data_IF_750779468722
#
_entry.id   IF_750779468722
#
_cell.length_a   1.000
_cell.length_b   1.000
_cell.length_c   1.000
_cell.angle_alpha   90.00
_cell.angle_beta   90.00
_cell.angle_gamma   90.00
#
_symmetry.space_group_name_H-M   'P 1'
#
loop_
_entity.id
_entity.type
_entity.pdbx_description
1 polymer ?
#
# COMPACT_ATOMS: atom_id res chain seq x y z
N UNK A 1 14.41 -5.60 -9.26
CA UNK A 1 14.79 -4.39 -10.33
C UNK A 1 15.99 -3.93 -9.56
N UNK A 2 17.06 -5.15 -9.28
CA UNK A 2 18.63 -4.48 -9.67
C UNK A 2 18.87 -3.05 -8.83
N UNK A 3 19.65 -2.20 -9.38
CA UNK A 3 20.10 -1.41 -8.77
C UNK A 3 19.11 0.19 -8.30
N UNK A 4 17.80 0.26 -9.57
CA UNK A 4 16.97 0.77 -10.09
C UNK A 4 15.67 0.59 -9.04
N UNK A 5 15.70 -0.68 -7.69
CA UNK A 5 14.55 -0.96 -7.30
C UNK A 5 14.22 0.49 -6.47
N UNK A 6 14.72 1.17 -5.80
CA UNK A 6 14.46 2.03 -4.37
C UNK A 6 13.84 3.20 -5.33
N UNK A 7 14.65 3.37 -6.69
CA UNK A 7 14.14 4.50 -7.59
C UNK A 7 12.77 4.61 -8.49
N UNK A 8 12.34 3.29 -8.91
CA UNK A 8 11.54 2.79 -9.53
C UNK A 8 10.05 2.50 -8.49
N UNK A 9 10.03 2.37 -7.00
CA UNK A 9 9.16 1.94 -6.25
C UNK A 9 9.13 4.06 -5.73
N UNK A 10 9.87 4.78 -5.86
CA UNK A 10 9.56 6.21 -5.50
C UNK A 10 8.50 6.26 -6.60
N UNK A 11 8.70 5.88 -7.84
CA UNK A 11 8.58 6.32 -9.35
C UNK A 11 6.59 6.35 -9.30
N UNK A 12 6.34 4.54 -8.67
CA UNK A 12 5.29 4.08 -8.45
C UNK A 12 4.60 5.30 -7.21
N UNK A 13 4.94 5.52 -6.40
CA UNK A 13 4.40 6.58 -5.16
C UNK A 13 4.18 7.85 -5.84
N UNK A 14 4.80 8.51 -6.36
CA UNK A 14 4.93 9.65 -6.85
C UNK A 14 3.11 9.38 -8.04
N UNK A 15 3.72 8.56 -8.74
CA UNK A 15 1.87 8.08 -9.54
C UNK A 15 0.60 7.90 -8.79
N UNK A 16 0.98 7.36 -7.73
CA UNK A 16 -0.13 6.49 -6.90
C UNK A 16 -0.57 8.14 -6.41
N UNK A 17 0.37 9.28 -5.91
CA UNK A 17 -0.13 10.81 -5.51
C UNK A 17 -0.89 11.38 -6.57
N UNK A 18 -0.88 10.66 -7.55
CA UNK A 18 -1.58 11.70 -8.57
C UNK A 18 -2.97 11.70 -9.32
N UNK A 19 -3.28 10.75 -8.11
CA UNK A 19 -5.40 10.01 -8.14
C UNK A 19 -5.68 10.29 -6.46
N UNK A 20 -6.78 10.86 -6.66
CA UNK A 20 -7.11 10.97 -5.45
C UNK A 20 -7.22 9.21 -4.77
N UNK A 21 -6.18 9.15 -4.24
CA UNK A 21 -6.41 8.25 -2.83
C UNK A 21 -6.96 8.78 -1.78
N UNK A 22 -7.81 8.13 -0.69
CA UNK A 22 -8.59 8.56 0.58
C UNK A 22 -7.36 7.40 1.68
N UNK A 23 -6.31 6.85 0.83
CA UNK A 23 -5.45 6.38 1.90
C UNK A 23 -4.29 5.20 0.81
N UNK A 24 -3.32 5.67 1.09
CA UNK A 24 -2.13 4.80 0.69
C UNK A 24 -1.11 3.99 1.60
N UNK A 25 -1.44 2.34 1.23
CA UNK A 25 -0.60 1.25 2.42
C UNK A 25 0.02 0.96 1.88
N UNK A 26 1.87 1.14 1.94
CA UNK A 26 3.00 0.39 1.53
C UNK A 26 3.14 -0.66 2.66
N UNK A 27 4.19 -1.63 2.13
CA UNK A 27 3.92 -2.68 3.07
C UNK A 27 5.73 -3.41 2.38
N UNK A 28 6.64 -3.92 3.83
CA UNK A 28 7.64 -4.11 3.71
C UNK A 28 8.74 -3.04 3.30
N UNK A 29 10.09 -3.16 3.37
CA UNK A 29 11.51 -2.27 3.23
C UNK A 29 11.63 -1.26 1.84
N UNK A 30 11.27 -2.13 0.53
CA UNK A 30 11.12 -1.57 -0.61
C UNK A 30 9.38 -1.14 -0.64
N UNK A 31 8.51 -1.51 0.52
CA UNK A 31 7.31 -0.10 0.41
C UNK A 31 7.32 0.99 0.74
N UNK A 32 8.42 1.38 1.76
CA UNK A 32 8.78 2.71 2.15
C UNK A 32 9.53 3.53 1.26
N UNK A 33 9.94 2.94 0.42
CA UNK A 33 10.35 4.03 -1.12
C UNK A 33 9.35 4.41 -1.91
N UNK A 34 7.99 3.83 -1.66
CA UNK A 34 6.80 4.23 -2.61
C UNK A 34 6.31 5.56 -1.41
N UNK A 35 6.20 4.92 -0.43
CA UNK A 35 5.72 6.18 0.75
C UNK A 35 6.89 7.33 0.23
N UNK A 36 7.70 7.33 0.25
CA UNK A 36 8.73 8.06 0.04
C UNK A 36 8.10 9.25 -1.30
N UNK A 37 7.97 8.13 -2.36
CA UNK A 37 7.68 8.94 -3.46
C UNK A 37 6.82 9.81 -3.68
N UNK A 38 5.53 9.53 -2.34
CA UNK A 38 4.13 9.89 -2.61
C UNK A 38 4.40 11.28 -1.81
N UNK A 39 4.83 11.42 -0.95
CA UNK A 39 4.74 12.14 0.63
C UNK A 39 5.00 13.48 0.17
N UNK A 40 5.51 13.75 -0.77
CA UNK A 40 5.35 15.33 -1.32
C UNK A 40 3.93 15.98 -1.67
N UNK A 41 3.02 14.91 -1.92
CA UNK A 41 1.80 15.36 -3.01
C UNK A 41 0.72 14.32 -1.71
N UNK A 42 0.85 13.66 -1.13
CA UNK A 42 -0.41 13.04 -0.27
C UNK A 42 0.28 13.45 1.62
N UNK A 43 -1.31 13.42 1.79
CA UNK A 43 -0.95 13.98 3.56
C UNK A 43 -0.11 13.00 4.30
N UNK A 44 0.68 13.12 4.72
CA UNK A 44 1.41 12.29 6.54
C UNK A 44 0.29 11.50 6.82
N UNK A 45 -0.80 11.50 6.98
CA UNK A 45 -1.75 11.02 7.49
C UNK A 45 -2.76 10.15 6.55
N UNK A 46 -2.63 10.74 5.47
CA UNK A 46 -3.14 9.63 4.14
C UNK A 46 -2.22 8.62 3.40
N UNK A 47 -0.76 8.16 4.35
CA UNK A 47 0.04 7.09 3.59
C UNK A 47 0.40 6.21 5.80
N UNK A 48 0.21 5.21 4.83
CA UNK A 48 0.61 4.26 6.07
C UNK A 48 1.42 3.53 5.94
N UNK A 49 2.51 2.98 6.75
CA UNK A 49 3.70 1.71 6.13
C UNK A 49 3.71 0.70 7.15
N UNK A 50 3.42 -0.42 6.72
CA UNK A 50 3.39 -1.89 7.83
C UNK A 50 4.67 -2.67 7.08
N UNK A 51 5.26 -3.86 8.27
CA UNK A 51 5.92 -4.55 7.97
C UNK A 51 5.63 -5.69 6.49
N UNK A 52 4.85 -6.27 7.30
CA UNK A 52 4.25 -7.11 6.14
C UNK A 52 2.47 -7.20 5.75
N UNK A 53 2.06 -8.59 5.27
CA UNK A 53 0.68 -8.48 4.68
C UNK A 53 -0.05 -8.88 5.92
N UNK A 54 0.42 -9.52 6.97
CA UNK A 54 -0.50 -9.42 8.18
C UNK A 54 -1.04 -8.34 8.67
N UNK A 55 -0.10 -7.57 9.15
CA UNK A 55 -0.03 -5.83 9.67
C UNK A 55 -0.92 -5.43 8.59
N UNK A 56 -0.42 -5.07 7.65
CA UNK A 56 -1.44 -4.42 6.01
C UNK A 56 -3.06 -4.63 6.63
N UNK A 57 -3.09 -6.21 6.46
CA UNK A 57 -4.88 -7.10 6.54
C UNK A 57 -5.38 -6.14 8.02
N UNK A 58 -4.71 -6.16 9.02
CA UNK A 58 -5.18 -5.89 10.65
C UNK A 58 -5.60 -4.29 10.33
N UNK A 59 -4.48 -3.66 9.73
CA UNK A 59 -4.58 -2.13 9.30
C UNK A 59 -6.17 -1.89 8.44
N UNK A 60 -6.23 -2.21 7.38
CA UNK A 60 -7.22 -2.31 6.40
C UNK A 60 -8.43 -2.35 6.89
N UNK A 61 -8.51 -3.97 7.43
CA UNK A 61 -10.31 -4.57 7.90
C UNK A 61 -10.32 -3.50 8.78
N UNK A 62 -9.70 -2.88 9.46
CA UNK A 62 -10.33 -2.01 10.61
C UNK A 62 -10.74 -0.72 10.14
N UNK A 63 -10.01 -0.34 9.16
CA UNK A 63 -10.77 1.03 8.05
C UNK A 63 -11.45 0.93 7.21
N UNK A 64 -11.55 0.23 6.42
CA UNK A 64 -12.72 -0.07 5.52
C UNK A 64 -13.90 -0.48 5.93
N UNK A 65 -14.67 0.31 4.84
CA UNK A 65 -16.00 0.19 4.68
C UNK A 65 -17.25 -0.20 3.63
N UNK A 66 -18.21 -0.65 3.59
CA UNK A 66 -19.09 -0.98 2.62
C UNK A 66 -19.04 0.39 1.61
N UNK A 67 -18.64 0.07 0.72
CA UNK A 67 -18.69 1.00 -0.61
C UNK A 67 -17.36 1.74 -0.81
N UNK A 68 -16.14 1.35 0.14
CA UNK A 68 -14.91 1.34 -0.31
C UNK A 68 -14.30 0.86 -1.53
N UNK A 69 -13.51 1.06 -2.08
CA UNK A 69 -12.78 0.84 -3.30
C UNK A 69 -10.70 0.37 -3.03
N UNK A 70 -10.98 -1.39 -2.54
CA UNK A 70 -9.72 -1.50 -2.11
C UNK A 70 -8.84 -1.95 -3.50
N UNK A 71 -7.37 -1.53 -3.93
CA UNK A 71 -6.79 -1.74 -4.60
C UNK A 71 -5.76 -2.32 -4.18
N UNK A 72 -4.79 -3.96 -4.31
CA UNK A 72 -4.01 -4.30 -3.98
C UNK A 72 -3.48 -4.91 -4.99
N UNK A 73 -1.81 -4.67 -4.99
CA UNK A 73 -0.83 -4.68 -5.95
C UNK A 73 0.38 -4.84 -5.16
N UNK A 74 1.27 -6.52 -5.56
CA UNK A 74 2.47 -6.33 -5.04
C UNK A 74 3.13 -7.41 -5.73
N UNK A 75 4.21 -7.91 -6.07
CA UNK A 75 5.27 -8.84 -6.35
C UNK A 75 4.60 -9.77 -5.42
N UNK A 76 4.60 -11.31 -6.30
CA UNK A 76 4.26 -12.48 -5.44
C UNK A 76 5.14 -12.86 -4.07
N UNK A 77 6.19 -12.70 -4.05
CA UNK A 77 6.99 -12.00 -2.89
C UNK A 77 6.22 -11.83 -1.61
N UNK A 78 5.31 -11.21 -1.62
CA UNK A 78 5.03 -9.78 -0.10
C UNK A 78 3.31 -11.16 0.34
N UNK A 79 3.19 -11.76 -0.70
CA UNK A 79 1.87 -12.51 -0.37
C UNK A 79 0.72 -11.64 -0.06
N UNK A 80 0.54 -11.18 -1.06
CA UNK A 80 -0.98 -10.08 -0.98
C UNK A 80 -2.17 -10.84 -0.65
N UNK A 81 -2.47 -12.39 -1.89
CA UNK A 81 -3.64 -12.79 -1.03
C UNK A 81 -4.17 -12.88 -0.06
N UNK A 82 -3.28 -13.07 0.86
CA UNK A 82 -3.74 -12.78 2.08
C UNK A 82 -4.35 -12.00 2.56
N UNK A 83 -4.07 -11.03 1.91
CA UNK A 83 -4.55 -9.70 2.30
C UNK A 83 -6.22 -9.79 1.29
N UNK A 84 -6.29 -10.00 0.33
CA UNK A 84 -7.68 -10.32 -0.58
C UNK A 84 -8.57 -11.13 0.16
N UNK A 85 -7.85 -12.40 0.52
CA UNK A 85 -8.99 -13.50 1.08
C UNK A 85 -9.47 -12.61 2.35
N UNK A 86 -8.69 -12.13 3.20
CA UNK A 86 -8.63 -11.68 4.99
C UNK A 86 -10.01 -10.61 4.63
N UNK A 87 -9.61 -9.93 3.37
CA UNK A 87 -11.12 -8.89 3.38
C UNK A 87 -12.05 -9.55 2.53
N UNK A 88 -12.07 -10.30 1.82
CA UNK A 88 -13.38 -10.59 1.29
C UNK A 88 -14.31 -12.00 2.87
N UNK A 89 -13.71 -11.96 3.00
CA UNK A 89 -13.97 -12.91 4.48
C UNK A 89 -14.44 -11.69 5.70
N UNK A 90 -14.37 -10.52 5.84
CA UNK A 90 -15.39 -9.55 6.04
C UNK A 90 -16.63 -9.62 6.27
N UNK A 91 -17.97 -9.62 7.36
CA UNK A 91 -18.99 -9.51 7.20
C UNK A 91 -19.86 -8.32 7.30
#
# INVERSE_FOLDING_TARGET
>A
LGEDSASLHRAVGRQAATVALSLLVTIGELGKEIAVGAADALSSAAIESVPDAEAALKLVSSLVRKGDVVLVKASRAIGLEKVVEGLMALE
#
